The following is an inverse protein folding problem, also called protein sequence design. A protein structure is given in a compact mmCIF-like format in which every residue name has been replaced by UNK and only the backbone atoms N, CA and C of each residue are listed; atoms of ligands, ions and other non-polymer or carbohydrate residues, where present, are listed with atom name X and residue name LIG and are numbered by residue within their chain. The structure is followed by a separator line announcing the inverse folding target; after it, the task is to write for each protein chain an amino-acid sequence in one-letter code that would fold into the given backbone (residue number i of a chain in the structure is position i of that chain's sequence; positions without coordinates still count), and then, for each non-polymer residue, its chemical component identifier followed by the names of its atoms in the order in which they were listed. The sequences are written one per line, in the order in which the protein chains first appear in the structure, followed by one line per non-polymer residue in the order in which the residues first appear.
data_IF_279502239617
#
_entry.id   IF_279502239617
#
_cell.length_a   1.000
_cell.length_b   1.000
_cell.length_c   1.000
_cell.angle_alpha   90.00
_cell.angle_beta   90.00
_cell.angle_gamma   90.00
#
_symmetry.space_group_name_H-M   'P 1'
#
loop_
_entity.id
_entity.type
_entity.pdbx_description
1 polymer ?
#
# COMPACT_ATOMS: atom_id res chain seq x y z
N UNK A 1 3.75 -30.35 -4.35
CA UNK A 1 4.03 -29.52 -3.59
C UNK A 1 3.51 -27.79 -4.57
N UNK A 2 2.64 -27.71 -4.23
CA UNK A 2 2.05 -26.62 -4.99
C UNK A 2 2.85 -25.09 -4.61
N UNK A 3 3.98 -25.05 -5.46
CA UNK A 3 5.04 -23.27 -5.10
C UNK A 3 4.31 -22.60 -4.81
N UNK A 4 4.23 -22.12 -3.71
CA UNK A 4 3.04 -20.61 -3.12
C UNK A 4 4.05 -19.34 -3.61
N UNK A 5 3.88 -19.53 -5.01
CA UNK A 5 4.44 -18.31 -5.89
C UNK A 5 4.09 -16.68 -4.82
N UNK A 6 5.14 -15.59 -4.16
CA UNK A 6 4.67 -14.72 -3.53
C UNK A 6 4.20 -13.99 -4.49
N UNK A 7 3.38 -13.81 -4.73
CA UNK A 7 2.48 -12.50 -5.93
C UNK A 7 3.27 -10.98 -5.45
N UNK A 8 3.46 -10.63 -3.90
CA UNK A 8 4.32 -9.28 -4.23
C UNK A 8 5.76 -9.19 -4.19
N UNK A 9 5.99 -9.49 -5.56
CA UNK A 9 7.45 -9.22 -5.98
C UNK A 9 7.90 -8.07 -5.54
N UNK A 10 9.15 -7.74 -5.41
CA UNK A 10 9.99 -6.07 -5.49
C UNK A 10 9.50 -5.17 -6.84
N UNK A 11 9.41 -5.57 -7.68
CA UNK A 11 8.36 -4.93 -8.80
C UNK A 11 7.23 -4.30 -8.79
N UNK A 12 5.83 -5.60 -7.80
CA UNK A 12 5.01 -4.96 -8.04
C UNK A 12 4.96 -4.16 -6.77
N UNK A 13 5.64 -4.67 -5.81
CA UNK A 13 5.88 -3.39 -4.49
C UNK A 13 6.07 -2.22 -5.02
N UNK A 14 7.21 -1.91 -5.82
CA UNK A 14 7.74 -0.42 -6.32
C UNK A 14 6.36 -0.21 -7.15
N UNK A 15 5.75 -0.31 -7.70
CA UNK A 15 4.28 -0.23 -8.53
C UNK A 15 3.31 0.32 -7.43
N UNK A 16 3.00 -0.36 -6.68
CA UNK A 16 1.85 -0.08 -5.79
C UNK A 16 2.65 1.48 -4.93
N UNK A 17 3.86 1.20 -4.79
CA UNK A 17 4.27 2.56 -3.92
C UNK A 17 4.51 3.50 -4.87
N UNK A 18 4.85 3.50 -6.24
CA UNK A 18 4.71 4.61 -7.16
C UNK A 18 3.18 5.01 -6.90
N UNK A 19 2.48 4.12 -7.65
CA UNK A 19 0.73 4.53 -7.29
C UNK A 19 0.33 5.47 -6.44
N UNK A 20 1.20 5.40 -5.22
CA UNK A 20 0.22 5.53 -3.88
C UNK A 20 1.02 7.48 -3.95
N UNK A 21 2.25 7.47 -4.33
CA UNK A 21 3.10 8.49 -4.86
C UNK A 21 2.05 9.90 -5.69
N UNK A 22 1.65 9.18 -6.95
CA UNK A 22 0.77 10.02 -7.42
C UNK A 22 -0.12 10.17 -7.44
N UNK A 23 -1.00 9.12 -6.65
CA UNK A 23 -2.60 9.94 -5.90
C UNK A 23 -2.07 10.67 -4.79
N UNK A 24 -0.92 10.56 -3.95
CA UNK A 24 -1.12 11.61 -2.89
C UNK A 24 -0.92 13.11 -3.25
N UNK A 25 0.02 13.17 -4.59
CA UNK A 25 0.52 13.97 -5.16
C UNK A 25 -1.12 14.66 -5.58
N UNK A 26 -1.66 13.96 -6.32
CA UNK A 26 -2.95 14.29 -6.85
C UNK A 26 -4.23 15.04 -5.74
N UNK A 27 -4.15 14.64 -4.40
CA UNK A 27 -4.57 15.03 -3.41
C UNK A 27 -3.96 16.07 -3.10
N UNK A 28 -2.43 16.41 -3.04
CA UNK A 28 -1.79 17.21 -2.74
C UNK A 28 -1.28 17.40 -0.96
N UNK A 29 -1.49 15.76 -0.35
CA UNK A 29 -0.99 15.59 0.57
C UNK A 29 0.07 14.58 0.62
N UNK A 30 0.83 14.66 1.59
CA UNK A 30 2.10 13.92 1.99
C UNK A 30 1.94 12.73 3.03
N UNK A 31 2.08 12.14 2.49
CA UNK A 31 1.51 10.18 3.45
C UNK A 31 2.80 9.76 3.85
N UNK A 32 3.37 8.75 4.27
CA UNK A 32 3.80 7.44 4.44
C UNK A 32 2.89 6.43 4.23
N UNK A 33 3.60 5.17 3.59
CA UNK A 33 3.21 4.45 2.61
C UNK A 33 4.15 2.99 2.85
N UNK A 34 3.10 1.98 3.40
CA UNK A 34 3.62 0.66 3.31
C UNK A 34 3.06 -0.28 2.60
N UNK A 35 4.11 -1.04 2.55
CA UNK A 35 3.19 -2.79 2.02
C UNK A 35 4.10 -4.13 2.86
N UNK A 36 3.36 -5.01 3.37
CA UNK A 36 3.52 -6.31 4.03
C UNK A 36 3.15 -7.28 3.34
N UNK A 37 4.04 -8.35 3.36
CA UNK A 37 3.74 -9.46 2.76
C UNK A 37 2.53 -10.54 3.36
N UNK A 38 2.19 -11.31 3.34
CA UNK A 38 0.99 -12.22 4.16
C UNK A 38 1.52 -12.53 5.44
N UNK A 39 2.44 -12.32 6.23
CA UNK A 39 2.49 -12.54 7.61
C UNK A 39 2.88 -11.45 8.47
N UNK A 40 2.43 -10.44 7.82
CA UNK A 40 2.70 -9.12 8.29
C UNK A 40 4.50 -8.75 7.81
N UNK A 41 5.31 -8.75 7.22
CA UNK A 41 6.67 -8.53 7.28
C UNK A 41 6.74 -7.48 6.22
N UNK A 42 7.40 -6.36 6.79
CA UNK A 42 7.72 -5.30 5.55
C UNK A 42 8.39 -5.58 4.25
N UNK A 43 7.81 -5.01 3.28
CA UNK A 43 8.48 -5.67 2.06
C UNK A 43 8.75 -3.81 1.50
N UNK A 44 7.99 -2.67 1.69
CA UNK A 44 8.16 -1.43 1.87
C UNK A 44 7.67 -0.55 2.64
N UNK A 45 8.49 0.61 2.99
CA UNK A 45 8.14 2.10 2.97
C UNK A 45 8.77 2.96 2.70
N UNK A 46 7.87 3.86 2.85
CA UNK A 46 8.20 5.39 2.17
C UNK A 46 7.82 6.29 2.67
N UNK A 47 8.18 7.72 3.12
CA UNK A 47 8.01 8.99 3.69
C UNK A 47 8.07 9.68 2.85
N UNK A 48 6.89 10.10 1.69
CA UNK A 48 6.83 11.09 1.14
C UNK A 48 6.88 12.51 1.51
N UNK A 49 7.52 13.33 0.79
CA UNK A 49 7.64 14.50 1.65
C UNK A 49 8.04 15.15 3.14
N UNK A 50 7.07 15.81 3.57
CA UNK A 50 7.07 16.14 4.89
C UNK A 50 6.25 15.61 5.72
N UNK A 51 5.08 14.70 5.39
CA UNK A 51 4.39 13.41 6.25
C UNK A 51 5.15 13.17 7.70
N UNK A 52 4.05 13.29 8.86
CA UNK A 52 4.74 12.80 9.55
C UNK A 52 5.28 11.66 10.20
N UNK A 53 6.20 11.46 10.96
CA UNK A 53 7.22 10.51 11.27
C UNK A 53 6.48 9.43 11.62
N UNK A 54 5.52 9.05 12.75
CA UNK A 54 4.33 8.70 13.26
C UNK A 54 3.37 8.15 12.55
N UNK A 55 3.33 8.63 11.34
CA UNK A 55 2.04 8.57 10.48
C UNK A 55 1.53 6.98 10.30
N UNK A 56 2.39 6.29 10.10
CA UNK A 56 1.70 4.84 10.02
C UNK A 56 1.17 3.70 10.27
N UNK A 57 1.39 4.57 12.02
CA UNK A 57 1.30 3.41 12.93
C UNK A 57 -0.08 3.05 13.85
N UNK A 58 -1.42 3.73 13.76
CA UNK A 58 -3.04 3.88 13.42
C UNK A 58 -3.41 4.70 12.52
N UNK A 59 -3.91 3.69 11.52
CA UNK A 59 -4.63 4.60 10.33
C UNK A 59 -5.53 3.85 10.05
N UNK A 60 -6.69 5.04 9.40
CA UNK A 60 -7.54 4.25 8.53
C UNK A 60 -6.93 3.62 7.46
N UNK A 61 -6.01 4.07 6.38
CA UNK A 61 -5.87 3.85 5.02
C UNK A 61 -5.30 1.84 4.94
N UNK A 62 -5.34 1.42 6.19
CA UNK A 62 -5.20 -0.34 6.24
C UNK A 62 -6.18 -0.91 5.53
N UNK A 63 -5.56 -2.00 4.39
CA UNK A 63 -6.47 -2.45 3.69
C UNK A 63 -5.57 -4.09 3.45
N UNK A 64 -6.30 -5.14 3.42
CA UNK A 64 -5.31 -6.35 2.96
C UNK A 64 -5.78 -6.58 1.31
N UNK A 65 -4.55 -6.78 0.73
CA UNK A 65 -4.62 -7.66 -0.96
C UNK A 65 -5.21 -8.93 -1.01
N UNK A 66 -5.80 -9.18 -1.70
CA UNK A 66 -6.05 -10.38 -2.25
C UNK A 66 -5.72 -10.68 -3.35
N UNK A 67 -5.14 -11.90 -2.93
CA UNK A 67 -4.93 -12.68 -4.79
C UNK A 67 -5.54 -14.22 -4.61
N UNK A 68 -6.14 -14.76 -5.73
CA UNK A 68 -6.59 -16.08 -5.65
C UNK A 68 -7.48 -16.15 -5.02
N UNK A 69 -8.41 -15.31 -4.17
CA UNK A 69 -8.98 -15.46 -2.78
C UNK A 69 -8.21 -15.61 -1.30
N UNK A 70 -6.47 -15.21 -1.88
CA UNK A 70 -6.33 -15.93 -0.17
C UNK A 70 -5.39 -14.29 0.11
N UNK A 71 -4.84 -13.93 1.42
CA UNK A 71 -4.45 -12.88 1.89
C UNK A 71 -2.93 -13.12 1.05
N UNK A 72 -2.44 -11.99 -0.02
CA UNK A 72 -0.94 -11.73 -0.49
C UNK A 72 -0.10 -10.76 0.25
N UNK A 73 -0.88 -10.33 1.40
CA UNK A 73 -0.50 -9.03 2.34
C UNK A 73 -1.28 -7.86 2.65
N UNK A 74 -0.73 -6.53 3.04
CA UNK A 74 -1.62 -5.21 3.10
C UNK A 74 -0.56 -4.22 3.03
N UNK A 75 -1.42 -3.20 2.77
CA UNK A 75 -1.18 -1.77 2.83
C UNK A 75 -1.24 -1.06 3.63
N UNK A 76 -0.67 0.13 4.11
CA UNK A 76 -0.88 0.78 5.15
C UNK A 76 -0.33 2.18 4.38
N UNK A 77 -1.59 3.47 4.42
CA UNK A 77 -1.35 4.87 3.80
C UNK A 77 -1.50 5.52 5.56
N UNK A 78 -0.51 6.56 5.29
CA UNK A 78 -1.11 7.35 6.69
C UNK A 78 -0.19 8.53 6.63
N UNK A 79 -1.13 9.99 7.36
CA UNK A 79 -0.51 11.23 7.07
C UNK A 79 -1.55 12.50 6.41
N UNK A 80 -2.50 11.97 6.06
CA UNK A 80 -3.85 13.06 5.92
C UNK A 80 -4.53 12.76 6.86
N UNK A 81 -5.84 13.15 6.37
CA UNK A 81 -7.47 12.72 6.89
C UNK A 81 -7.54 11.57 6.28
N UNK A 82 -8.52 10.77 7.35
CA UNK A 82 -8.86 9.48 7.50
C UNK A 82 -9.48 9.40 5.88
N UNK A 83 -10.23 10.26 5.57
CA UNK A 83 -11.00 10.33 3.67
C UNK A 83 -9.75 10.36 2.72
N UNK A 84 -8.59 10.89 3.15
CA UNK A 84 -7.35 11.08 1.64
C UNK A 84 -6.54 9.97 2.01
N UNK A 85 -6.20 9.25 3.74
CA UNK A 85 -5.69 7.99 3.74
C UNK A 85 -6.63 6.60 2.92
N UNK A 86 -7.70 6.53 3.04
CA UNK A 86 -8.73 6.07 2.49
C UNK A 86 -8.88 5.80 0.99
N UNK A 87 -8.56 7.08 0.17
CA UNK A 87 -8.61 7.19 -1.10
C UNK A 87 -7.36 7.06 -1.21
N UNK A 88 -6.44 7.38 -1.24
CA UNK A 88 -5.07 6.66 -1.72
C UNK A 88 -4.42 5.01 -1.73
N UNK A 89 -5.40 4.73 -0.51
CA UNK A 89 -5.45 2.82 -0.22
C UNK A 89 -6.06 2.30 -0.85
N UNK A 90 -7.17 2.67 -1.76
CA UNK A 90 -8.52 2.59 -2.62
C UNK A 90 -7.62 2.62 -3.34
N UNK A 91 -7.02 3.23 -4.30
CA UNK A 91 -6.72 3.50 -5.06
C UNK A 91 -5.33 2.58 -5.35
N UNK A 92 -4.54 1.93 -4.50
CA UNK A 92 -3.60 1.66 -4.48
C UNK A 92 -4.16 0.08 -5.13
N UNK A 93 -4.82 -0.52 -4.10
CA UNK A 93 -5.54 -1.52 -4.07
C UNK A 93 -5.77 -1.84 -5.88
N UNK A 94 -6.58 -0.76 -6.42
CA UNK A 94 -7.72 -0.77 -7.68
C UNK A 94 -6.45 -1.05 -8.12
N UNK A 95 -5.05 -0.39 -8.59
CA UNK A 95 -4.06 -0.90 -9.24
C UNK A 95 -3.31 -2.23 -8.90
N UNK A 96 -3.17 -2.33 -7.54
CA UNK A 96 -3.04 -4.10 -7.47
C UNK A 96 -3.93 -5.02 -7.85
N UNK A 97 -5.24 -4.51 -8.09
CA UNK A 97 -6.38 -5.81 -8.69
C UNK A 97 -5.66 -5.79 -10.29
N UNK A 98 -5.63 -4.97 -11.33
CA UNK A 98 -5.13 -4.55 -12.40
C UNK A 98 -3.98 -5.22 -12.65
N UNK A 99 -3.20 -5.51 -11.89
CA UNK A 99 -1.53 -5.67 -12.00
C UNK A 99 -1.42 -7.22 -11.82
N UNK A 100 -2.71 -7.79 -11.02
CA UNK A 100 -2.73 -9.09 -10.22
C UNK A 100 -4.17 -9.91 -10.88
N UNK A 101 -4.64 -9.57 -12.26
CA UNK A 101 -5.55 -9.96 -12.62
C UNK A 101 -5.34 -11.02 -13.71
#
# INVERSE_FOLDING_TARGET
MEENRMILTDELCDKLCTAALEKSRELGVDVSFAVCDEHGLPRVYRRFGEALVLSITLVAGGYPLFYQGKIAGGIGVGGGTEEEDCAIAEYVVSVFEKLTK
#
